data_IF_076540311828
#
_entry.id   IF_076540311828
#
_cell.length_a   1.000
_cell.length_b   1.000
_cell.length_c   1.000
_cell.angle_alpha   90.00
_cell.angle_beta   90.00
_cell.angle_gamma   90.00
#
_symmetry.space_group_name_H-M   'P 1'
#
loop_
_entity.id
_entity.type
_entity.pdbx_description
1 polymer ?
#
# COMPACT_ATOMS: atom_id res chain seq x y z
N UNK A 1 -11.88 24.59 36.45
CA UNK A 1 -10.58 23.96 36.56
C UNK A 1 -11.05 22.98 35.24
N UNK A 2 -11.37 22.98 33.82
CA UNK A 2 -11.73 22.20 32.37
C UNK A 2 -10.51 21.79 31.94
N UNK A 3 -10.19 20.53 32.82
CA UNK A 3 -9.35 19.30 32.04
C UNK A 3 -9.31 19.49 30.94
N UNK A 4 -8.75 19.86 29.67
CA UNK A 4 -8.11 19.48 28.35
C UNK A 4 -7.67 17.99 28.30
N UNK A 5 -8.72 17.18 27.65
CA UNK A 5 -8.40 15.81 26.99
C UNK A 5 -6.86 16.19 26.09
N UNK A 6 -6.08 15.16 26.67
CA UNK A 6 -4.70 15.08 26.17
C UNK A 6 -5.02 13.99 25.24
N UNK A 7 -4.86 14.11 24.02
CA UNK A 7 -4.95 13.08 23.17
C UNK A 7 -3.80 12.49 23.04
N UNK A 8 -3.73 11.02 23.29
CA UNK A 8 -2.72 10.03 22.50
C UNK A 8 -2.64 10.12 21.54
N UNK A 9 -0.88 10.66 21.02
CA UNK A 9 -0.60 10.32 19.63
C UNK A 9 -0.60 8.75 19.98
N UNK A 10 -1.43 8.17 18.95
CA UNK A 10 -0.53 6.94 18.19
C UNK A 10 -1.50 5.86 18.38
N UNK A 11 -2.87 5.83 19.05
CA UNK A 11 -3.78 4.79 18.70
C UNK A 11 -4.83 4.81 17.81
N UNK A 12 -5.24 3.73 16.92
CA UNK A 12 -6.68 3.95 16.10
C UNK A 12 -7.24 4.72 16.75
N UNK A 13 -8.30 5.54 16.13
CA UNK A 13 -9.16 6.80 16.82
C UNK A 13 -10.13 5.73 16.54
N UNK A 14 -10.78 4.87 15.46
CA UNK A 14 -11.99 4.02 15.15
C UNK A 14 -11.53 2.74 14.04
N UNK A 15 -11.93 1.83 14.32
CA UNK A 15 -12.10 0.87 13.14
C UNK A 15 -13.30 0.67 12.81
N UNK A 16 -13.47 0.77 11.30
CA UNK A 16 -14.63 0.51 10.52
C UNK A 16 -14.75 -0.65 9.89
N UNK A 17 -16.05 -1.06 9.62
CA UNK A 17 -15.78 -2.05 8.87
C UNK A 17 -16.39 -1.62 6.83
N UNK A 18 -15.79 -2.30 6.28
CA UNK A 18 -16.25 -2.20 4.64
C UNK A 18 -16.94 -3.78 4.03
N UNK A 19 -17.27 -4.23 4.85
CA UNK A 19 -18.52 -6.01 4.55
C UNK A 19 -18.59 -6.56 5.76
N UNK A 20 -19.01 -7.61 5.75
CA UNK A 20 -19.57 -8.51 6.70
C UNK A 20 -18.99 -9.28 7.24
N UNK A 21 -17.61 -9.41 6.60
CA UNK A 21 -16.23 -10.38 7.76
C UNK A 21 -15.71 -9.80 8.55
N UNK A 22 -15.00 -10.21 9.56
CA UNK A 22 -14.26 -9.72 10.47
C UNK A 22 -12.93 -9.18 9.58
N UNK A 23 -12.86 -9.69 9.08
CA UNK A 23 -11.39 -8.79 8.07
C UNK A 23 -11.45 -8.13 7.27
N UNK A 24 -12.88 -7.61 7.38
CA UNK A 24 -13.33 -5.83 6.35
C UNK A 24 -13.35 -5.00 7.30
N UNK A 25 -12.48 -4.62 7.27
CA UNK A 25 -11.87 -3.73 8.22
C UNK A 25 -10.72 -2.44 8.21
N UNK A 26 -10.59 -1.08 8.64
CA UNK A 26 -9.59 -0.97 8.70
C UNK A 26 -9.81 0.25 9.29
N UNK A 27 -8.41 0.56 10.09
CA UNK A 27 -8.42 1.30 11.39
C UNK A 27 -7.61 3.05 10.70
N UNK A 28 -8.74 3.83 11.67
CA UNK A 28 -8.68 4.56 11.08
C UNK A 28 -7.66 6.09 12.29
N UNK A 29 -6.57 6.44 12.00
CA UNK A 29 -5.55 7.22 12.98
C UNK A 29 -5.75 8.70 12.04
N UNK A 30 -5.73 9.69 12.99
CA UNK A 30 -5.81 11.33 12.70
C UNK A 30 -4.23 11.38 12.31
N UNK A 31 -4.32 12.72 12.05
CA UNK A 31 -2.75 13.09 11.57
C UNK A 31 -2.16 13.80 13.12
N UNK A 32 -1.12 13.85 13.06
CA UNK A 32 -0.80 14.42 14.37
C UNK A 32 -0.12 15.92 14.32
N UNK A 33 -0.97 16.91 14.78
CA UNK A 33 -0.36 18.51 14.33
C UNK A 33 -1.19 19.01 13.47
N UNK A 34 -0.46 19.39 12.49
CA UNK A 34 -0.79 20.13 11.29
C UNK A 34 -1.12 19.00 10.38
N UNK A 35 -2.57 19.29 10.01
CA UNK A 35 -2.89 18.02 9.04
C UNK A 35 -2.85 18.97 7.53
N UNK A 36 -2.20 17.27 6.68
CA UNK A 36 -2.04 17.57 5.33
C UNK A 36 -3.04 17.16 4.72
N UNK A 37 -3.62 17.44 3.54
CA UNK A 37 -5.11 17.74 3.13
C UNK A 37 -4.67 16.33 1.96
N UNK A 38 -4.52 15.11 2.48
CA UNK A 38 -3.82 13.99 1.92
C UNK A 38 -4.41 12.70 2.96
N UNK A 39 -4.84 11.36 2.38
CA UNK A 39 -5.20 10.70 3.13
C UNK A 39 -4.21 9.40 2.16
N UNK A 40 -3.09 8.76 3.66
CA UNK A 40 -2.31 7.97 3.42
C UNK A 40 -2.96 6.08 3.37
N UNK A 41 -3.04 5.14 2.19
CA UNK A 41 -4.17 3.91 2.88
C UNK A 41 -3.08 2.81 2.94
N UNK A 42 -2.84 2.52 3.97
CA UNK A 42 -1.97 1.50 4.23
C UNK A 42 -2.15 -0.60 4.21
N UNK A 43 -1.56 -1.07 3.07
CA UNK A 43 -1.86 -2.24 3.37
C UNK A 43 -0.62 -2.91 3.50
N UNK A 44 -1.07 -3.93 4.40
CA UNK A 44 0.01 -5.15 5.15
C UNK A 44 0.61 -6.32 3.89
N UNK A 45 1.69 -6.80 4.30
CA UNK A 45 2.17 -7.97 3.79
C UNK A 45 1.49 -8.97 4.18
N UNK A 46 2.78 -10.13 4.04
CA UNK A 46 2.56 -11.38 4.92
C UNK A 46 2.15 -12.50 3.90
N UNK A 47 2.66 -12.51 2.38
CA UNK A 47 2.59 -13.69 1.61
C UNK A 47 0.56 -14.09 1.68
N UNK A 48 0.45 -12.90 1.54
CA UNK A 48 -1.34 -13.21 2.01
C UNK A 48 -1.76 -13.95 2.37
N UNK A 49 -1.35 -14.75 3.38
CA UNK A 49 -1.43 -15.55 4.46
C UNK A 49 -2.06 -15.37 5.81
N UNK A 50 -3.45 -16.39 5.87
CA UNK A 50 -4.47 -15.99 7.08
C UNK A 50 -3.24 -15.56 8.20
N UNK A 51 -1.88 -16.53 8.64
CA UNK A 51 -1.36 -16.22 9.65
C UNK A 51 -0.49 -14.58 10.34
N UNK A 52 -0.76 -13.77 9.04
CA UNK A 52 -0.26 -12.22 9.32
C UNK A 52 -1.14 -11.55 8.66
N UNK A 53 -1.75 -10.64 9.99
CA UNK A 53 -2.92 -9.53 10.05
C UNK A 53 -2.44 -8.04 10.35
N UNK A 54 -3.08 -6.98 9.82
CA UNK A 54 -2.06 -5.72 9.92
C UNK A 54 -1.77 -4.91 10.79
N UNK A 55 -1.63 -6.14 12.39
CA UNK A 55 -0.60 -5.60 13.68
C UNK A 55 0.46 -4.81 13.40
N UNK A 56 0.92 -5.89 12.53
CA UNK A 56 2.53 -5.31 12.55
C UNK A 56 2.63 -4.14 11.53
N UNK A 57 2.04 -3.66 10.78
CA UNK A 57 1.92 -2.11 10.28
C UNK A 57 1.22 -1.10 10.93
N UNK A 58 0.88 -1.41 12.04
CA UNK A 58 0.98 -0.51 13.48
C UNK A 58 1.73 0.85 13.16
N UNK A 59 2.86 0.35 13.51
CA UNK A 59 3.86 1.76 13.52
C UNK A 59 4.33 2.13 12.12
N UNK A 60 4.20 1.59 11.01
CA UNK A 60 4.37 2.21 10.24
C UNK A 60 2.72 3.39 9.94
N UNK A 61 1.26 2.84 10.03
CA UNK A 61 0.46 3.71 10.46
C UNK A 61 0.74 4.56 10.88
N UNK A 62 0.75 5.06 12.32
CA UNK A 62 1.51 5.81 13.24
C UNK A 62 2.80 6.53 13.01
N UNK A 63 3.60 6.46 12.44
CA UNK A 63 4.28 6.94 11.36
C UNK A 63 4.01 8.46 10.46
N UNK A 64 3.50 7.77 9.17
CA UNK A 64 2.66 8.46 8.56
C UNK A 64 1.59 9.43 9.22
N UNK A 65 0.72 8.86 10.06
CA UNK A 65 -0.01 10.26 11.16
C UNK A 65 0.77 10.95 11.81
N UNK A 66 2.02 11.16 12.60
CA UNK A 66 2.69 11.89 13.12
C UNK A 66 3.56 12.92 11.87
N UNK A 67 3.73 11.91 10.98
CA UNK A 67 3.65 12.95 9.77
C UNK A 67 3.09 13.98 9.43
N UNK A 68 1.78 13.77 9.79
CA UNK A 68 0.84 14.33 9.62
C UNK A 68 -0.50 14.19 8.28
N UNK A 69 -0.22 12.93 8.29
CA UNK A 69 -1.35 12.60 7.37
C UNK A 69 -2.70 11.47 7.59
N UNK A 70 -3.80 12.00 7.50
CA UNK A 70 -4.82 11.27 7.87
C UNK A 70 -4.05 9.59 7.33
N UNK A 71 -4.18 8.53 7.92
CA UNK A 71 -4.21 7.33 7.85
C UNK A 71 -5.44 6.16 7.89
N UNK A 72 -5.66 5.21 6.72
CA UNK A 72 -6.38 4.29 6.61
C UNK A 72 -5.21 2.71 6.85
N UNK A 73 -5.20 2.26 7.97
CA UNK A 73 -4.85 0.99 7.72
C UNK A 73 -5.91 0.06 7.94
N UNK A 74 -5.70 -0.64 5.98
CA UNK A 74 -6.32 -1.85 5.87
C UNK A 74 -6.34 -3.17 6.04
N UNK A 75 -7.30 -4.09 6.53
CA UNK A 75 -7.22 -5.19 6.72
C UNK A 75 -8.01 -5.96 5.86
N UNK A 76 -7.56 -7.17 5.45
CA UNK A 76 -8.29 -8.02 3.84
C UNK A 76 -8.87 -9.60 4.42
N UNK A 77 -9.42 -10.32 3.48
CA UNK A 77 -8.91 -11.27 3.63
C UNK A 77 -8.35 -12.19 2.71
N UNK A 78 -7.48 -13.27 3.22
CA UNK A 78 -6.38 -13.87 2.77
C UNK A 78 -6.33 -15.32 2.59
N UNK A 79 -5.37 -16.15 1.66
CA UNK A 79 -5.49 -17.01 1.51
C UNK A 79 -5.52 -17.92 2.73
N UNK A 80 -6.65 -18.93 2.75
CA UNK A 80 -6.55 -20.06 3.98
C UNK A 80 -7.57 -19.49 4.71
N UNK A 81 -8.42 -18.47 4.75
CA UNK A 81 -9.63 -17.76 5.17
C UNK A 81 -10.71 -18.25 4.25
N UNK A 82 -12.15 -18.42 4.46
CA UNK A 82 -13.06 -18.92 3.74
C UNK A 82 -13.44 -17.25 3.29
N UNK A 83 -13.48 -16.87 1.93
CA UNK A 83 -13.67 -16.09 0.81
C UNK A 83 -12.03 -15.38 0.78
N UNK A 84 -10.95 -16.08 1.16
CA UNK A 84 -10.05 -15.51 0.76
C UNK A 84 -8.96 -15.87 -0.48
N UNK A 85 -7.70 -15.14 -1.03
CA UNK A 85 -7.30 -15.20 -1.81
C UNK A 85 -8.32 -14.44 -3.27
N UNK A 86 -7.68 -15.27 -4.51
CA UNK A 86 -8.23 -14.56 -5.84
C UNK A 86 -9.47 -15.36 -6.07
N UNK A 87 -10.71 -14.49 -6.04
CA UNK A 87 -10.53 -13.38 -6.55
C UNK A 87 -10.98 -12.14 -4.97
N UNK A 88 -11.11 -13.09 -4.02
CA UNK A 88 -12.11 -12.47 -2.79
C UNK A 88 -11.21 -11.25 -2.26
N UNK A 89 -9.73 -11.40 -2.34
CA UNK A 89 -8.55 -10.10 -1.51
C UNK A 89 -8.62 -9.62 -2.22
N UNK A 90 -8.63 -9.70 -3.86
CA UNK A 90 -8.80 -8.38 -4.41
C UNK A 90 -10.32 -7.88 -4.96
N UNK A 91 -11.44 -8.37 -4.57
CA UNK A 91 -12.72 -7.43 -3.80
C UNK A 91 -12.24 -6.60 -2.92
N UNK A 92 -11.64 -7.47 -1.92
CA UNK A 92 -12.04 -6.57 -0.47
C UNK A 92 -10.77 -5.70 -0.86
N UNK A 93 -9.79 -5.38 -1.17
CA UNK A 93 -8.88 -4.07 -1.95
C UNK A 93 -9.85 -3.32 -2.34
N UNK A 94 -10.75 -3.45 -4.01
CA UNK A 94 -11.45 -2.86 -4.24
C UNK A 94 -12.24 -1.82 -3.46
N UNK A 95 -13.32 -2.88 -2.57
CA UNK A 95 -14.32 -2.87 -1.60
C UNK A 95 -14.06 -1.70 -0.60
N UNK A 96 -12.65 -1.66 -0.09
CA UNK A 96 -12.14 -0.83 1.18
C UNK A 96 -11.76 0.08 0.36
N UNK A 97 -10.97 0.25 -0.98
CA UNK A 97 -10.96 1.42 -1.18
C UNK A 97 -11.99 2.57 -1.50
N UNK A 98 -13.29 2.06 -2.13
CA UNK A 98 -14.25 2.57 -2.08
C UNK A 98 -14.87 3.30 -0.72
N UNK A 99 -14.94 2.41 0.25
CA UNK A 99 -15.56 2.89 1.21
C UNK A 99 -14.31 4.18 1.62
N UNK A 100 -13.20 3.63 1.57
CA UNK A 100 -12.41 5.02 2.25
C UNK A 100 -12.30 6.13 1.13
N UNK A 101 -13.06 6.10 0.29
CA UNK A 101 -12.86 7.49 -0.99
C UNK A 101 -13.95 8.12 -0.79
N UNK A 102 -15.05 7.30 0.00
CA UNK A 102 -16.70 8.09 0.33
C UNK A 102 -16.50 8.63 1.57
N UNK A 103 -15.25 8.55 2.47
CA UNK A 103 -15.49 9.30 3.94
C UNK A 103 -14.69 10.73 3.97
N UNK A 104 -15.68 11.33 4.52
CA UNK A 104 -15.00 13.00 4.65
C UNK A 104 -14.37 13.28 5.33
N UNK A 105 -13.80 12.49 6.52
CA UNK A 105 -12.69 12.76 7.49
C UNK A 105 -11.58 11.86 6.37
N UNK A 106 -11.08 11.66 5.64
CA UNK A 106 -10.25 10.72 5.23
C UNK A 106 -10.08 11.60 3.22
N UNK A 107 -9.65 12.69 3.60
CA UNK A 107 -9.38 13.65 2.73
C UNK A 107 -8.85 13.47 1.23
N UNK A 108 -8.99 13.48 0.50
CA UNK A 108 -8.45 13.13 -1.04
C UNK A 108 -6.99 14.10 -1.18
N UNK A 109 -6.14 13.81 -1.94
CA UNK A 109 -5.85 12.79 -2.66
C UNK A 109 -5.31 11.37 -1.54
N UNK A 110 -5.81 10.14 -2.17
CA UNK A 110 -5.47 8.91 -1.51
C UNK A 110 -3.81 8.58 -2.21
N UNK A 111 -3.04 8.27 -1.29
CA UNK A 111 -1.94 7.80 -1.77
C UNK A 111 -1.95 6.40 -1.03
N UNK A 112 -2.20 5.05 -1.88
CA UNK A 112 -1.90 3.62 -1.37
C UNK A 112 -0.21 3.16 -1.19
N UNK A 113 -0.18 2.70 -0.09
CA UNK A 113 1.23 2.58 0.51
C UNK A 113 0.91 0.97 0.77
N UNK A 114 2.15 0.05 0.26
CA UNK A 114 1.81 -1.30 0.64
C UNK A 114 2.74 -2.04 0.71
N UNK A 115 3.52 -2.93 1.75
CA UNK A 115 4.50 -3.98 1.77
C UNK A 115 4.44 -5.44 1.24
N UNK A 116 5.51 -5.42 0.55
CA UNK A 116 5.26 -7.13 0.70
C UNK A 116 4.10 -7.62 -0.46
N UNK A 117 3.40 -8.63 -0.07
CA UNK A 117 2.09 -8.84 -0.82
C UNK A 117 1.35 -7.75 -0.77
N UNK A 118 1.18 -6.46 0.16
CA UNK A 118 0.10 -5.37 0.00
C UNK A 118 1.16 -4.59 -0.90
N UNK A 119 2.22 -4.39 -1.26
CA UNK A 119 2.47 -3.87 -2.52
C UNK A 119 2.40 -4.37 -3.78
N UNK A 120 1.85 -5.61 -3.94
CA UNK A 120 1.53 -6.16 -5.18
C UNK A 120 0.47 -5.99 -4.65
N UNK A 121 -0.94 -5.86 -3.69
CA UNK A 121 -2.03 -5.53 -4.06
C UNK A 121 -2.53 -3.55 -4.28
N UNK A 122 -1.64 -3.05 -3.81
CA UNK A 122 -1.69 -1.37 -3.74
C UNK A 122 -1.18 -1.26 -5.37
N UNK A 123 -0.28 -2.27 -5.95
CA UNK A 123 0.57 -2.03 -7.56
C UNK A 123 -0.10 -2.36 -8.59
N UNK A 124 -1.35 -3.70 -8.42
CA UNK A 124 -2.40 -4.05 -8.97
C UNK A 124 -4.01 -2.60 -8.74
N UNK A 125 -3.90 -2.38 -7.86
CA UNK A 125 -5.24 -1.09 -7.57
C UNK A 125 -4.60 0.03 -8.81
N UNK A 126 -3.31 0.10 -9.14
CA UNK A 126 -2.70 1.38 -9.32
C UNK A 126 -3.02 0.92 -11.66
N UNK A 127 -3.24 -0.70 -11.90
CA UNK A 127 -3.53 -1.11 -12.94
C UNK A 127 -5.01 -0.95 -13.01
N UNK A 128 -5.80 -0.33 -12.30
CA UNK A 128 -7.29 -0.53 -12.05
C UNK A 128 -7.69 0.79 -13.42
N UNK A 129 -9.33 0.87 -13.78
CA UNK A 129 -9.81 1.83 -14.56
C UNK A 129 -10.20 2.36 -13.40
N UNK A 130 -10.71 2.49 -12.07
CA UNK A 130 -10.89 3.06 -11.30
C UNK A 130 -10.21 3.56 -10.21
N UNK A 131 -9.16 3.30 -10.41
CA UNK A 131 -8.18 4.17 -9.51
C UNK A 131 -8.08 5.62 -9.50
N UNK A 132 -8.63 6.48 -10.74
CA UNK A 132 -8.13 7.73 -10.69
C UNK A 132 -9.34 8.11 -9.90
N UNK A 133 -10.68 7.82 -10.64
CA UNK A 133 -12.45 7.99 -10.22
C UNK A 133 -12.17 8.21 -9.04
N UNK A 134 -11.24 7.01 -8.13
CA UNK A 134 -11.34 7.03 -6.32
C UNK A 134 -10.61 8.21 -5.47
N UNK A 135 -10.17 9.25 -6.43
CA UNK A 135 -9.20 9.58 -6.31
C UNK A 135 -7.62 9.37 -5.46
N UNK A 136 -7.16 8.55 -5.99
CA UNK A 136 -5.81 8.01 -5.96
C UNK A 136 -4.67 8.59 -6.68
N UNK A 137 -3.92 9.43 -6.05
CA UNK A 137 -3.18 9.59 -6.57
C UNK A 137 -1.97 9.11 -7.16
N UNK A 138 -1.82 7.92 -6.43
CA UNK A 138 -0.55 7.35 -7.08
C UNK A 138 -0.19 5.68 -5.88
N UNK A 139 0.53 5.37 -6.02
CA UNK A 139 1.18 4.21 -4.82
C UNK A 139 2.32 4.41 -4.40
N UNK A 140 2.68 3.72 -3.59
CA UNK A 140 3.89 3.57 -2.83
C UNK A 140 3.98 1.97 -2.82
N UNK A 141 4.95 1.17 -3.63
CA UNK A 141 5.12 -0.01 -3.50
C UNK A 141 6.45 -0.47 -2.32
N UNK A 142 6.18 -1.02 -0.96
CA UNK A 142 7.70 -1.14 -0.59
C UNK A 142 8.11 -2.98 -0.79
N UNK A 143 9.32 -2.97 -0.41
CA UNK A 143 10.10 -4.08 -1.38
C UNK A 143 8.45 -5.21 -1.47
N UNK A 144 7.73 -4.47 -2.83
CA UNK A 144 6.74 -5.34 -3.40
C UNK A 144 6.88 -6.08 -4.29
N UNK A 145 5.64 -7.29 -4.27
CA UNK A 145 5.63 -8.47 -5.15
C UNK A 145 4.76 -8.22 -6.33
N UNK A 146 5.93 -7.16 -7.40
CA UNK A 146 4.79 -6.79 -8.38
C UNK A 146 5.16 -7.34 -9.71
N UNK A 147 5.74 -8.48 -9.64
CA UNK A 147 5.45 -9.51 -10.94
C UNK A 147 4.99 -11.05 -10.13
N UNK A 148 4.01 -11.37 -10.16
CA UNK A 148 3.80 -12.63 -9.62
C UNK A 148 4.89 -14.04 -10.53
N UNK A 149 4.63 -13.54 -11.91
CA UNK A 149 5.24 -14.52 -12.51
C UNK A 149 6.75 -14.84 -12.38
N UNK A 150 7.60 -13.60 -11.92
CA UNK A 150 9.14 -13.95 -11.31
C UNK A 150 8.89 -14.49 -10.14
N UNK A 151 8.33 -13.93 -9.37
CA UNK A 151 7.93 -14.46 -8.14
C UNK A 151 7.64 -15.72 -7.75
N UNK A 152 6.88 -16.63 -8.92
CA UNK A 152 6.69 -17.97 -8.91
C UNK A 152 7.98 -18.47 -9.70
N UNK A 153 8.19 -18.03 -10.40
CA UNK A 153 9.78 -18.99 -10.58
C UNK A 153 10.92 -19.24 -9.57
N UNK A 154 11.21 -18.02 -9.26
CA UNK A 154 11.59 -17.96 -7.37
C UNK A 154 10.74 -18.38 -6.25
N UNK A 155 9.91 -19.14 -6.50
CA UNK A 155 9.43 -19.98 -5.76
C UNK A 155 9.20 -18.98 -4.12
N UNK A 156 9.28 -17.84 -4.74
CA UNK A 156 8.56 -17.05 -2.90
C UNK A 156 8.03 -16.94 -2.06
N UNK A 157 8.14 -17.62 -0.65
CA UNK A 157 7.57 -17.51 0.34
C UNK A 157 6.81 -19.12 -0.37
N UNK A 158 7.72 -19.83 -0.19
CA UNK A 158 7.01 -21.54 -0.39
C UNK A 158 5.73 -21.22 -1.68
N UNK A 159 5.97 -21.01 -2.76
CA UNK A 159 4.56 -21.21 -3.84
C UNK A 159 3.60 -20.48 -3.20
N UNK A 160 3.29 -19.14 -2.49
CA UNK A 160 2.75 -18.12 -2.32
C UNK A 160 2.00 -17.32 -2.78
N UNK A 161 2.40 -17.33 -4.64
CA UNK A 161 1.68 -16.92 -5.49
C UNK A 161 0.99 -17.83 -5.85
N UNK A 162 1.30 -19.04 -6.25
CA UNK A 162 -0.02 -20.02 -6.47
C UNK A 162 -1.01 -20.27 -5.24
N UNK A 163 -0.62 -20.21 -4.14
CA UNK A 163 -1.88 -20.38 -2.93
C UNK A 163 -2.55 -19.33 -3.07
N UNK A 164 -2.01 -17.94 -2.95
CA UNK A 164 -2.94 -17.47 -3.44
C UNK A 164 -4.06 -16.90 -4.33
N UNK A 165 -3.59 -17.12 -5.92
CA UNK A 165 -3.99 -17.25 -6.70
C UNK A 165 -4.62 -18.09 -6.95
N UNK A 166 -4.58 -19.33 -6.30
CA UNK A 166 -5.31 -20.50 -6.46
C UNK A 166 -5.22 -21.65 -7.71
N UNK A 167 -3.97 -21.10 -9.05
CA UNK A 167 -3.55 -21.19 -10.34
C UNK A 167 -3.13 -21.02 -10.41
N UNK A 168 -2.07 -21.80 -12.01
CA UNK A 168 -0.19 -21.08 -12.35
C UNK A 168 -0.57 -20.46 -13.06
N UNK A 169 0.40 -19.87 -13.53
CA UNK A 169 0.63 -18.86 -14.57
C UNK A 169 -0.29 -19.11 -15.97
N UNK A 170 -1.05 -18.18 -16.98
CA UNK A 170 -1.73 -18.06 -18.12
C UNK A 170 -2.94 -18.94 -17.39
N UNK A 171 -3.25 -18.59 -16.66
CA UNK A 171 -4.68 -18.42 -16.31
C UNK A 171 -5.89 -17.42 -16.15
N UNK A 172 -7.19 -16.92 -16.53
CA UNK A 172 -7.37 -16.09 -16.00
C UNK A 172 -7.13 -15.47 -14.76
N UNK A 173 -7.35 -15.92 -13.55
CA UNK A 173 -7.20 -15.56 -12.32
C UNK A 173 -6.28 -14.68 -11.67
N UNK A 174 -5.08 -15.54 -12.56
CA UNK A 174 -3.25 -15.40 -12.71
C UNK A 174 -3.66 -13.86 -13.04
N UNK A 175 -3.91 -13.63 -14.51
CA UNK A 175 -4.13 -12.39 -15.60
C UNK A 175 -4.81 -11.32 -14.24
N UNK A 176 -5.91 -11.78 -13.95
CA UNK A 176 -6.57 -10.79 -13.27
C UNK A 176 -6.07 -10.35 -11.71
N UNK A 177 -4.65 -10.89 -11.31
CA UNK A 177 -3.79 -10.90 -10.36
C UNK A 177 -2.74 -9.80 -10.45
N UNK A 178 -2.51 -10.16 -11.57
CA UNK A 178 -1.28 -10.01 -11.74
C UNK A 178 -1.19 -8.45 -12.28
N UNK A 179 -0.17 -8.03 -11.35
CA UNK A 179 0.21 -6.28 -12.01
C UNK A 179 0.95 -6.23 -13.73
N UNK A 180 1.46 -7.26 -13.48
CA UNK A 180 2.06 -6.90 -15.04
C UNK A 180 0.82 -7.00 -16.09
N UNK A 181 -0.05 -8.00 -15.88
CA UNK A 181 -1.18 -8.03 -16.94
C UNK A 181 -2.11 -6.65 -16.93
N UNK A 182 -2.02 -5.48 -16.22
CA UNK A 182 -2.11 -4.24 -16.44
C UNK A 182 -1.64 -2.99 -16.89
N UNK A 183 -0.89 -3.27 -17.30
CA UNK A 183 0.27 -2.38 -18.26
C UNK A 183 -0.54 -1.43 -18.97
N UNK A 184 0.00 -0.17 -19.41
CA UNK A 184 0.66 0.82 -17.83
C UNK A 184 -0.65 1.03 -16.99
N UNK A 185 0.32 1.32 -15.87
CA UNK A 185 -0.97 1.81 -14.37
C UNK A 185 -1.74 2.69 -14.97
N UNK A 186 -2.38 2.97 -14.21
CA UNK A 186 -3.64 4.09 -14.60
C UNK A 186 -2.99 5.67 -13.34
N UNK A 187 -2.43 4.57 -12.84
CA UNK A 187 -1.91 6.28 -11.46
C UNK A 187 -0.30 6.40 -11.50
N UNK A 188 0.66 6.84 -10.95
CA UNK A 188 1.69 7.57 -10.83
C UNK A 188 2.20 6.06 -10.01
N UNK A 189 3.58 5.20 -9.84
CA UNK A 189 4.02 4.03 -8.97
C UNK A 189 5.25 4.44 -8.44
N UNK A 190 5.18 4.52 -7.16
CA UNK A 190 6.57 4.18 -7.23
C UNK A 190 7.20 3.70 -6.21
N UNK A 191 8.35 2.64 -6.21
CA UNK A 191 8.82 1.54 -5.84
C UNK A 191 9.92 1.92 -4.57
N UNK A 192 9.53 1.31 -3.54
CA UNK A 192 10.94 1.39 -2.41
C UNK A 192 11.55 0.08 -2.02
N UNK A 193 12.49 -0.47 -1.99
CA UNK A 193 13.08 -1.55 -2.45
C UNK A 193 14.41 -1.67 -2.05
N UNK A 194 14.79 -2.47 -0.81
CA UNK A 194 15.87 -2.54 -0.20
C UNK A 194 17.10 -3.73 -1.21
N UNK A 195 18.25 -2.82 -1.02
CA UNK A 195 19.60 -4.03 -2.02
C UNK A 195 20.08 -5.32 -0.70
N UNK A 196 19.63 -5.50 -0.45
CA UNK A 196 19.67 -6.21 0.97
C UNK A 196 18.60 -6.98 1.16
N UNK A 197 17.48 -7.45 0.37
CA UNK A 197 16.61 -7.80 0.45
C UNK A 197 16.47 -9.34 0.02
N UNK A 198 16.62 -10.37 1.15
CA UNK A 198 16.39 -11.85 0.78
C UNK A 198 15.18 -12.61 0.50
N UNK A 199 13.85 -12.07 0.68
CA UNK A 199 12.60 -12.04 0.71
C UNK A 199 12.16 -12.03 -0.61
N UNK A 200 12.09 -10.81 -0.97
CA UNK A 200 11.89 -10.18 -2.52
C UNK A 200 12.62 -9.59 -3.00
N UNK A 201 13.22 -10.52 -3.79
CA UNK A 201 14.85 -10.14 -4.66
C UNK A 201 14.50 -9.18 -5.58
N UNK A 202 15.17 -7.95 -5.45
CA UNK A 202 15.17 -6.94 -7.13
C UNK A 202 14.69 -7.21 -7.57
N UNK A 203 14.97 -8.71 -8.47
CA UNK A 203 14.38 -8.42 -9.96
C UNK A 203 13.30 -8.70 -10.16
N UNK A 204 12.69 -8.48 -8.64
CA UNK A 204 10.42 -8.58 -9.52
C UNK A 204 10.31 -7.40 -9.19
N UNK A 205 10.95 -5.93 -8.56
CA UNK A 205 10.50 -4.89 -9.29
C UNK A 205 11.09 -4.11 -10.76
N UNK A 206 12.67 -4.90 -11.01
CA UNK A 206 13.35 -4.58 -11.66
C UNK A 206 12.48 -5.04 -13.52
N UNK A 207 11.64 -6.19 -13.11
CA UNK A 207 10.72 -6.43 -14.04
C UNK A 207 10.00 -5.78 -14.41
N UNK A 208 9.07 -5.06 -13.34
CA UNK A 208 7.57 -4.48 -13.52
C UNK A 208 8.46 -3.14 -13.79
N UNK A 209 9.16 -2.53 -13.47
CA UNK A 209 9.54 -0.87 -14.04
C UNK A 209 10.04 -0.97 -15.08
N UNK A 210 11.04 -2.16 -15.10
CA UNK A 210 11.06 -2.02 -16.86
C UNK A 210 9.96 -2.11 -18.13
N UNK A 211 9.45 -2.93 -17.44
CA UNK A 211 7.86 -3.13 -18.83
C UNK A 211 6.72 -2.40 -18.48
N UNK A 212 6.42 -1.89 -17.19
CA UNK A 212 5.63 -0.33 -17.30
C UNK A 212 6.32 0.61 -17.88
N UNK A 213 7.57 1.04 -17.38
CA UNK A 213 8.12 1.94 -18.08
C UNK A 213 8.15 1.86 -19.85
N UNK A 214 8.47 0.94 -20.44
CA UNK A 214 8.35 0.58 -22.04
C UNK A 214 6.64 0.94 -22.41
N UNK A 215 5.96 0.57 -21.66
CA UNK A 215 4.35 0.65 -22.03
C UNK A 215 4.10 2.39 -21.70
N UNK A 216 5.11 3.13 -21.00
CA UNK A 216 4.54 4.74 -20.95
C UNK A 216 3.82 4.84 -19.66
N UNK A 217 3.99 4.08 -18.59
CA UNK A 217 3.86 4.44 -17.21
C UNK A 217 4.63 5.37 -16.67
N UNK A 218 4.17 6.12 -15.63
CA UNK A 218 4.92 6.82 -14.47
C UNK A 218 5.15 6.03 -13.27
N UNK A 219 6.23 4.62 -13.74
CA UNK A 219 6.95 4.56 -12.99
C UNK A 219 8.60 4.91 -12.39
N UNK A 220 8.82 4.80 -11.12
CA UNK A 220 10.22 5.03 -10.60
C UNK A 220 10.42 4.16 -9.43
N UNK A 221 11.72 3.59 -9.37
CA UNK A 221 12.29 2.86 -8.67
C UNK A 221 13.46 3.77 -7.54
N UNK A 222 13.28 3.47 -6.09
CA UNK A 222 14.25 4.04 -5.31
C UNK A 222 14.85 2.69 -4.72
N UNK A 223 16.23 2.37 -4.79
CA UNK A 223 16.87 1.28 -4.35
C UNK A 223 18.03 1.77 -3.02
N UNK A 224 17.10 1.28 -2.21
CA UNK A 224 17.99 1.54 -0.52
C UNK A 224 19.12 0.87 -0.35
N UNK A 225 19.98 1.43 -0.14
CA UNK A 225 21.44 0.53 -0.40
C UNK A 225 21.20 0.30 1.08
N UNK A 226 21.49 -1.70 1.34
CA UNK A 226 22.29 -2.01 2.99
C UNK A 226 21.20 -1.98 3.48
N UNK A 227 19.53 -1.66 3.23
CA UNK A 227 18.19 -2.12 3.26
C UNK A 227 17.79 -3.67 3.68
N UNK A 228 17.43 -4.29 4.12
CA UNK A 228 16.93 -5.42 4.06
C UNK A 228 14.82 -5.21 4.18
N UNK A 229 14.11 -6.19 4.14
CA UNK A 229 13.03 -6.24 3.43
C UNK A 229 11.74 -5.68 4.19
N UNK A 230 12.25 -5.57 5.17
CA UNK A 230 11.38 -5.01 6.72
C UNK A 230 12.08 -3.55 7.07
N UNK A 231 13.27 -2.87 6.27
CA UNK A 231 13.60 -1.88 7.26
C UNK A 231 13.07 -0.83 5.95
N UNK A 232 12.33 -0.85 5.19
CA UNK A 232 11.30 0.04 4.44
C UNK A 232 10.21 0.11 5.27
N UNK A 233 9.56 -0.74 6.19
CA UNK A 233 8.41 -0.18 7.14
C UNK A 233 8.59 -0.02 8.30
N UNK A 234 10.06 0.12 8.51
CA UNK A 234 10.42 0.18 9.80
C UNK A 234 10.65 1.88 10.19
N UNK A 235 9.94 2.49 10.90
CA UNK A 235 9.80 4.15 11.11
C UNK A 235 10.92 4.79 12.06
N UNK A 236 12.25 3.48 12.64
CA UNK A 236 13.39 3.75 12.98
C UNK A 236 14.17 3.58 11.85
N UNK A 237 13.96 3.24 10.90
CA UNK A 237 15.37 2.81 9.82
C UNK A 237 15.44 3.92 9.19
N UNK A 238 16.56 4.29 8.46
CA UNK A 238 17.49 5.09 7.95
C UNK A 238 16.03 5.33 6.39
N UNK A 239 16.30 3.86 5.89
CA UNK A 239 15.08 3.74 4.89
C UNK A 239 13.92 4.34 4.36
N UNK A 240 13.03 4.53 5.86
CA UNK A 240 11.82 5.21 6.12
C UNK A 240 11.62 6.45 5.60
N UNK A 241 13.12 7.51 5.49
CA UNK A 241 13.01 8.71 4.57
C UNK A 241 12.44 8.82 3.47
N UNK A 242 13.13 7.96 2.35
CA UNK A 242 12.77 7.49 1.32
C UNK A 242 11.40 7.36 1.10
N UNK A 243 10.66 6.58 1.79
CA UNK A 243 9.01 6.35 1.71
C UNK A 243 8.49 7.21 2.13
N UNK A 244 8.55 8.36 2.87
CA UNK A 244 8.01 9.77 3.21
C UNK A 244 8.41 10.34 2.01
N UNK A 245 9.45 9.99 1.22
CA UNK A 245 10.02 11.13 -0.22
C UNK A 245 8.93 10.43 -1.28
N UNK A 246 8.87 9.13 -1.26
CA UNK A 246 7.90 8.58 -2.10
C UNK A 246 6.58 9.12 -2.20
N UNK A 247 6.17 8.64 -0.90
CA UNK A 247 4.29 9.65 -0.92
C UNK A 247 4.57 11.18 -1.12
N UNK A 248 5.32 11.75 -0.33
CA UNK A 248 5.37 13.43 -0.68
C UNK A 248 5.30 13.85 -2.66
N UNK A 249 6.40 13.15 -3.02
CA UNK A 249 5.98 12.99 -4.58
C UNK A 249 4.97 12.71 -5.56
N UNK A 250 4.10 11.72 -4.66
CA UNK A 250 2.80 11.78 -5.28
C UNK A 250 1.52 12.75 -5.51
N UNK A 251 1.81 13.91 -4.22
CA UNK A 251 1.00 14.67 -3.89
C UNK A 251 1.54 16.11 -4.13
N UNK A 252 0.56 17.13 -4.86
CA UNK A 252 0.50 18.24 -4.55
C UNK A 252 1.71 18.85 -4.50
N UNK A 253 2.55 19.81 -4.70
CA UNK A 253 3.50 20.73 -4.16
C UNK A 253 2.46 21.31 -2.80
N UNK A 254 2.98 21.40 -1.57
CA UNK A 254 2.02 22.05 -0.88
C UNK A 254 2.71 23.14 -1.03
N UNK A 255 2.17 24.19 -1.40
CA UNK A 255 2.44 25.85 -1.39
C UNK A 255 2.76 26.79 -0.03
N UNK A 256 4.11 27.10 0.04
CA UNK A 256 3.98 27.79 1.02
C UNK A 256 2.71 28.96 1.70
N UNK A 257 2.12 28.80 3.06
CA UNK A 257 1.21 29.90 2.76
C UNK A 257 1.34 31.22 1.80
N UNK A 258 0.32 31.59 1.31
CA UNK A 258 0.87 32.84 0.62
C UNK A 258 -0.17 33.65 2.37
N UNK A 259 1.00 34.34 3.33
CA UNK A 259 0.72 35.17 4.14
C UNK A 259 0.32 35.99 3.62
N UNK A 260 -1.39 36.11 3.25
CA UNK A 260 -1.66 37.40 2.87
C UNK A 260 -1.89 38.59 4.00
N UNK A 261 -0.03 39.52 3.74
CA UNK A 261 -0.18 40.34 4.76
C UNK A 261 -1.78 41.35 4.51
N UNK A 262 -2.09 41.95 5.45
CA UNK A 262 -3.06 42.77 5.45
C UNK A 262 -2.84 44.29 4.75
#
# INVERSE_FOLDING_TARGET
>A
MTSTPTSRAGSANATRSYGPDPAQVYDVYPPAGAAAHATVVVVHGGFWRATYDREHAVPEAKAFAAAGYHVALVEYRRAGMPGGGVPGTLDDVRDVLAAISSQPDLPKPLVLVGHSAGGHLVTWAAGQTWARERGIAGVVSLAGVVDLGTADRLHLGDDATRAFVGTGPGTVAWEAADPMSALPPKVPVRLVDGSDDDTVPLGVADAYVKEATAAGGDVTEDVVQGADHFAVIDPTAPAFAHVLSAVRSLLPPTHPFEVNAP
#
